data_IF_411138673331
#
_entry.id   IF_411138673331
#
_cell.length_a   1.000
_cell.length_b   1.000
_cell.length_c   1.000
_cell.angle_alpha   90.00
_cell.angle_beta   90.00
_cell.angle_gamma   90.00
#
_symmetry.space_group_name_H-M   'P 1'
#
loop_
_entity.id
_entity.type
_entity.pdbx_description
1 polymer ?
#
# COMPACT_ATOMS: atom_id res chain seq x y z
N UNK A 1 19.37 4.15 10.28
CA UNK A 1 19.32 2.74 10.10
C UNK A 1 17.76 2.25 10.33
N UNK A 2 16.86 1.94 9.09
CA UNK A 2 16.14 1.42 9.32
C UNK A 2 15.47 0.30 10.58
N UNK A 3 14.50 0.48 11.26
CA UNK A 3 14.35 -0.67 12.45
C UNK A 3 13.83 -2.08 12.04
N UNK A 4 14.49 -2.91 12.52
CA UNK A 4 13.83 -4.57 12.36
C UNK A 4 12.35 -4.55 12.17
N UNK A 5 11.53 -3.31 12.63
CA UNK A 5 10.26 -3.37 12.22
C UNK A 5 9.53 -3.22 10.74
N UNK A 6 10.69 -2.70 10.19
CA UNK A 6 10.54 -2.42 8.77
C UNK A 6 10.00 -3.85 8.25
N UNK A 7 10.47 -4.64 8.55
CA UNK A 7 10.67 -6.37 7.74
C UNK A 7 9.11 -6.91 8.64
N UNK A 8 8.59 -6.53 9.14
CA UNK A 8 7.49 -7.07 9.74
C UNK A 8 5.98 -6.86 8.91
N UNK A 9 6.36 -5.16 7.48
CA UNK A 9 5.11 -5.02 6.81
C UNK A 9 5.16 -5.92 5.63
N UNK A 10 6.33 -6.17 5.15
CA UNK A 10 6.17 -7.77 4.11
C UNK A 10 5.50 -8.86 4.59
N UNK A 11 5.56 -9.59 5.63
CA UNK A 11 5.70 -10.71 6.08
C UNK A 11 4.10 -10.55 6.51
N UNK A 12 3.28 -9.01 6.73
CA UNK A 12 2.05 -8.88 7.15
C UNK A 12 0.84 -8.92 6.08
N UNK A 13 1.84 -8.64 4.56
CA UNK A 13 1.35 -8.42 3.47
C UNK A 13 0.76 -9.79 2.98
N UNK A 14 2.32 -10.89 3.06
CA UNK A 14 2.34 -12.47 3.22
C UNK A 14 1.17 -12.66 3.95
N UNK A 15 0.82 -12.98 4.97
CA UNK A 15 -0.32 -13.17 6.03
C UNK A 15 -2.07 -12.61 5.22
N UNK A 16 -1.98 -11.55 5.29
CA UNK A 16 -2.87 -10.52 4.24
C UNK A 16 -3.12 -12.14 3.17
N UNK A 17 -2.47 -11.70 2.10
CA UNK A 17 -2.94 -12.46 1.29
C UNK A 17 -3.16 -13.83 1.65
N UNK A 18 -2.96 -14.92 2.19
CA UNK A 18 -3.45 -16.07 2.25
C UNK A 18 -4.27 -16.02 3.09
N UNK A 19 -4.78 -15.08 4.04
CA UNK A 19 -6.45 -15.09 4.78
C UNK A 19 -7.37 -14.70 3.69
N UNK A 20 -7.18 -13.85 2.97
CA UNK A 20 -8.17 -13.58 1.88
C UNK A 20 -8.48 -14.76 1.08
N UNK A 21 -6.90 -15.12 0.35
CA UNK A 21 -6.84 -16.43 0.06
C UNK A 21 -7.62 -17.25 -0.02
N UNK A 22 -7.33 -18.09 1.64
CA UNK A 22 -8.45 -19.05 2.73
C UNK A 22 -10.19 -18.51 2.61
N UNK A 23 -9.94 -17.57 2.59
CA UNK A 23 -11.48 -17.08 2.97
C UNK A 23 -12.94 -17.54 1.79
N UNK A 24 -12.10 -17.33 0.36
CA UNK A 24 -12.93 -17.87 -0.36
C UNK A 24 -11.39 -18.23 -1.82
N UNK A 25 -10.61 -19.46 -1.59
CA UNK A 25 -10.32 -19.32 -2.94
C UNK A 25 -10.79 -19.60 -4.49
N UNK A 26 -12.17 -19.94 -4.55
CA UNK A 26 -12.85 -20.11 -5.86
C UNK A 26 -12.93 -18.41 -6.17
N UNK A 27 -13.12 -17.51 -5.38
CA UNK A 27 -13.77 -16.25 -5.67
C UNK A 27 -12.55 -15.35 -6.67
N UNK A 28 -13.18 -15.34 -8.00
CA UNK A 28 -12.15 -14.25 -8.67
C UNK A 28 -11.29 -13.10 -8.04
N UNK A 29 -12.70 -12.66 -7.05
CA UNK A 29 -11.99 -11.34 -6.48
C UNK A 29 -11.22 -11.64 -5.61
N UNK A 30 -10.67 -12.60 -4.98
CA UNK A 30 -10.14 -13.26 -3.89
C UNK A 30 -8.76 -13.44 -4.48
N UNK A 31 -8.56 -13.98 -5.32
CA UNK A 31 -7.69 -14.40 -5.99
C UNK A 31 -6.42 -13.38 -6.72
N UNK A 32 -7.74 -12.20 -7.44
CA UNK A 32 -6.57 -11.45 -7.71
C UNK A 32 -6.29 -10.23 -6.89
N UNK A 33 -6.80 -10.02 -6.10
CA UNK A 33 -6.61 -9.43 -4.77
C UNK A 33 -5.45 -10.11 -3.81
N UNK A 34 -5.62 -11.18 -3.88
CA UNK A 34 -4.60 -12.33 -3.41
C UNK A 34 -3.02 -11.84 -4.50
N UNK A 35 -3.12 -11.97 -5.13
CA UNK A 35 -2.04 -11.80 -6.42
C UNK A 35 -1.68 -10.26 -6.70
N UNK A 36 -2.52 -9.29 -6.37
CA UNK A 36 -1.75 -7.83 -6.17
C UNK A 36 -1.56 -7.72 -4.68
N UNK A 37 -1.86 -8.10 -3.72
CA UNK A 37 -0.85 -8.25 -2.44
C UNK A 37 0.28 -8.81 -2.37
N UNK A 38 0.67 -10.11 -2.78
CA UNK A 38 2.07 -10.97 -3.17
C UNK A 38 2.42 -10.11 -4.17
N UNK A 39 2.60 -9.05 -4.81
CA UNK A 39 3.13 -8.69 -5.75
C UNK A 39 3.90 -7.47 -4.80
N UNK A 40 2.62 -6.68 -4.09
CA UNK A 40 3.13 -5.94 -3.26
C UNK A 40 3.84 -6.25 -2.01
N UNK A 41 3.36 -7.21 -2.32
CA UNK A 41 4.86 -8.20 -0.61
C UNK A 41 6.19 -7.95 -1.21
N UNK A 42 6.56 -8.33 -2.33
CA UNK A 42 7.60 -9.04 -3.11
C UNK A 42 8.25 -7.36 -3.01
N UNK A 43 7.26 -6.02 -3.75
CA UNK A 43 7.80 -5.02 -3.95
C UNK A 43 8.43 -4.77 -2.48
N UNK A 44 7.18 -4.49 -1.06
CA UNK A 44 7.68 -3.71 -0.27
C UNK A 44 9.13 -4.57 0.61
N UNK A 45 9.18 -6.25 0.22
CA UNK A 45 10.42 -6.64 0.66
C UNK A 45 12.04 -6.00 -0.10
N UNK A 46 11.88 -5.75 -1.03
CA UNK A 46 12.68 -5.04 -2.08
C UNK A 46 13.09 -3.82 -1.39
N UNK A 47 12.21 -2.82 -1.43
CA UNK A 47 12.38 -1.60 -1.12
C UNK A 47 12.83 -1.50 0.34
N UNK A 48 12.10 -2.23 1.11
CA UNK A 48 12.95 -2.70 2.47
C UNK A 48 14.42 -2.97 2.67
N UNK A 49 14.85 -3.92 1.79
CA UNK A 49 16.07 -4.35 2.09
C UNK A 49 17.18 -3.53 1.16
N UNK A 50 16.63 -2.82 0.21
CA UNK A 50 17.17 -1.34 0.01
C UNK A 50 17.96 -0.34 0.85
N UNK A 51 16.35 -0.07 1.31
CA UNK A 51 16.97 1.30 2.68
C UNK A 51 17.30 0.55 3.99
N UNK A 52 17.12 -0.64 4.09
CA UNK A 52 18.57 -1.73 5.33
C UNK A 52 19.75 -1.71 4.84
N UNK A 53 20.43 -1.40 3.37
CA UNK A 53 21.64 -1.56 2.99
C UNK A 53 21.91 -3.03 2.67
N UNK A 54 21.07 -4.08 2.63
CA UNK A 54 20.68 -5.16 1.94
C UNK A 54 21.05 -5.61 0.50
N UNK A 55 22.43 -5.81 -0.02
CA UNK A 55 22.41 -6.12 -1.52
C UNK A 55 21.91 -4.57 -2.36
N UNK A 56 21.99 -3.93 -2.24
CA UNK A 56 21.20 -2.89 -2.83
C UNK A 56 21.19 -2.66 -4.65
N UNK A 57 22.22 -3.11 -4.84
CA UNK A 57 22.05 -3.48 -6.56
C UNK A 57 21.42 -4.27 -6.85
N UNK A 58 21.25 -5.15 -6.44
CA UNK A 58 20.31 -6.43 -6.20
C UNK A 58 18.43 -5.61 -5.65
N UNK A 59 18.37 -5.35 -5.03
CA UNK A 59 17.08 -5.24 -4.20
C UNK A 59 16.74 -3.89 -4.71
N UNK A 60 17.29 -2.88 -5.48
CA UNK A 60 16.84 -1.87 -6.48
C UNK A 60 16.35 -2.20 -7.57
N UNK A 61 17.00 -2.94 -8.29
CA UNK A 61 16.37 -3.44 -9.92
C UNK A 61 14.89 -4.01 -9.42
N UNK A 62 15.00 -4.72 -8.59
CA UNK A 62 13.84 -5.91 -8.20
C UNK A 62 12.81 -4.83 -7.56
N UNK A 63 13.24 -4.34 -6.82
CA UNK A 63 11.63 -2.75 -6.57
C UNK A 63 11.11 -2.52 -7.62
N UNK A 64 11.49 -2.02 -8.43
CA UNK A 64 10.88 -1.63 -9.74
C UNK A 64 10.26 -2.48 -10.57
N UNK A 65 10.87 -3.45 -10.74
CA UNK A 65 10.64 -5.07 -11.41
C UNK A 65 8.96 -5.31 -10.91
N UNK A 66 9.35 -5.52 -9.49
CA UNK A 66 7.55 -5.72 -8.93
C UNK A 66 7.11 -4.95 -8.79
N UNK A 67 7.22 -3.54 -8.39
CA UNK A 67 6.56 -1.73 -8.59
C UNK A 67 5.84 -2.12 -9.79
N UNK A 68 6.37 -2.20 -11.51
CA UNK A 68 6.08 -2.47 -12.54
C UNK A 68 4.90 -3.46 -12.99
N UNK A 69 4.69 -4.20 -11.65
CA UNK A 69 3.43 -5.75 -11.91
C UNK A 69 2.42 -5.03 -11.21
N UNK A 70 3.21 -3.77 -10.64
CA UNK A 70 1.31 -3.90 -9.07
C UNK A 70 0.40 -2.66 -9.66
N UNK A 71 0.79 -1.82 -11.48
CA UNK A 71 -0.59 -1.02 -11.65
C UNK A 71 -1.47 -2.26 -12.24
N UNK A 72 -0.93 -3.55 -13.40
CA UNK A 72 -1.69 -4.52 -13.76
C UNK A 72 -2.33 -5.43 -12.71
N UNK A 73 -1.83 -5.62 -11.80
CA UNK A 73 -2.73 -6.54 -11.08
C UNK A 73 -3.67 -5.51 -10.12
N UNK A 74 -3.32 -4.81 -9.39
CA UNK A 74 -4.06 -3.74 -9.04
C UNK A 74 -5.38 -3.24 -9.93
N UNK A 75 -4.97 -3.36 -11.69
CA UNK A 75 -6.29 -2.88 -12.00
C UNK A 75 -7.18 -4.15 -12.78
N UNK A 76 -6.38 -5.28 -12.00
CA UNK A 76 -7.14 -6.97 -12.57
C UNK A 76 -7.78 -6.85 -11.01
N UNK A 77 -7.51 -6.66 -10.20
CA UNK A 77 -8.35 -6.69 -9.25
C UNK A 77 -9.99 -5.60 -9.04
N UNK A 78 -9.46 -4.41 -9.50
CA UNK A 78 -10.36 -3.34 -9.42
C UNK A 78 -11.46 -3.73 -10.73
N UNK A 79 -11.18 -4.61 -11.67
CA UNK A 79 -11.90 -4.87 -12.25
C UNK A 79 -13.19 -6.11 -12.24
N UNK A 80 -12.47 -7.23 -10.97
CA UNK A 80 -13.51 -8.22 -10.44
C UNK A 80 -13.85 -7.55 -9.37
N UNK A 81 -13.47 -6.35 -9.00
CA UNK A 81 -14.30 -5.12 -7.76
C UNK A 81 -15.36 -4.52 -8.23
N UNK A 82 -15.61 -3.92 -9.10
CA UNK A 82 -16.19 -3.29 -9.77
C UNK A 82 -16.53 -2.85 -11.56
N UNK A 83 -16.92 -4.26 -12.01
CA UNK A 83 -16.73 -4.45 -13.24
C UNK A 83 -18.02 -3.64 -13.78
N UNK A 84 -17.45 -3.33 -15.25
CA UNK A 84 -18.27 -1.98 -15.61
C UNK A 84 -19.75 -2.53 -16.33
N UNK A 85 -20.99 -2.17 -16.47
CA UNK A 85 -21.95 -2.63 -16.89
C UNK A 85 -21.70 -2.65 -18.29
N UNK A 86 -21.61 -1.34 -19.11
CA UNK A 86 -21.34 -1.83 -20.28
C UNK A 86 -21.06 -2.76 -21.29
N UNK A 87 -21.28 -3.05 -21.87
CA UNK A 87 -20.22 -4.22 -22.82
C UNK A 87 -18.92 -3.55 -23.84
N UNK A 88 -19.29 -2.27 -24.16
CA UNK A 88 -17.84 -1.47 -24.75
C UNK A 88 -17.05 -1.30 -23.33
N UNK A 89 -17.27 -0.56 -22.40
CA UNK A 89 -16.79 -0.31 -21.30
C UNK A 89 -15.44 -1.12 -20.78
N UNK A 90 -16.26 -2.89 -20.75
CA UNK A 90 -15.86 -4.08 -20.32
C UNK A 90 -15.01 -4.57 -21.31
N UNK A 91 -15.33 -3.86 -22.86
CA UNK A 91 -14.47 -4.72 -23.61
C UNK A 91 -12.89 -3.63 -23.45
N UNK A 92 -13.09 -2.47 -23.50
CA UNK A 92 -11.30 -1.38 -23.24
C UNK A 92 -11.05 -1.67 -22.21
N UNK A 93 -11.79 -1.88 -21.14
CA UNK A 93 -10.68 -2.29 -19.70
C UNK A 93 -10.17 -3.33 -19.68
N UNK A 94 -10.76 -4.66 -20.72
CA UNK A 94 -9.39 -5.82 -21.11
C UNK A 94 -8.59 -5.42 -22.07
N UNK A 95 -8.88 -4.75 -23.01
CA UNK A 95 -7.73 -4.49 -23.73
C UNK A 95 -6.38 -3.87 -22.52
N UNK A 96 -7.33 -2.71 -21.93
CA UNK A 96 -6.33 -2.00 -21.00
C UNK A 96 -5.61 -2.86 -20.04
N UNK A 97 -6.05 -3.53 -19.79
CA UNK A 97 -5.54 -4.93 -18.33
C UNK A 97 -4.36 -6.04 -19.12
N UNK A 98 -4.67 -6.23 -20.41
CA UNK A 98 -3.92 -7.10 -21.09
C UNK A 98 -2.34 -5.89 -21.85
N UNK A 99 -2.97 -4.88 -22.09
CA UNK A 99 -1.74 -3.36 -22.20
C UNK A 99 -0.81 -3.42 -21.02
N UNK A 100 -1.63 -3.40 -20.25
CA UNK A 100 -0.61 -2.98 -18.79
C UNK A 100 0.17 -4.15 -18.42
N UNK A 101 -0.71 -5.23 -18.82
CA UNK A 101 0.01 -6.68 -18.11
C UNK A 101 1.64 -6.53 -19.16
N UNK A 102 1.47 -6.18 -20.22
CA UNK A 102 2.31 -6.58 -21.21
C UNK A 102 3.47 -5.61 -21.17
N UNK A 103 3.18 -4.20 -20.59
CA UNK A 103 4.33 -2.98 -20.63
C UNK A 103 4.49 -3.12 -19.16
N UNK A 104 3.70 -3.84 -17.81
CA UNK A 104 4.08 -4.22 -16.78
C UNK A 104 5.60 -4.97 -16.69
N UNK A 105 5.40 -6.10 -18.11
CA UNK A 105 6.22 -7.56 -17.84
C UNK A 105 7.60 -6.85 -18.39
N UNK A 106 7.60 -6.04 -19.69
CA UNK A 106 8.35 -5.53 -20.19
C UNK A 106 9.36 -4.34 -19.32
N UNK A 107 8.63 -3.78 -18.32
CA UNK A 107 9.77 -2.67 -17.78
C UNK A 107 9.96 -3.78 -16.30
N UNK A 108 9.20 -4.55 -16.04
CA UNK A 108 9.90 -5.84 -15.27
C UNK A 108 11.41 -6.13 -15.57
N UNK A 109 11.39 -6.72 -16.67
CA UNK A 109 12.81 -7.34 -17.57
C UNK A 109 13.27 -6.41 -18.20
N UNK A 110 13.08 -4.83 -18.34
CA UNK A 110 13.72 -3.40 -18.70
C UNK A 110 14.46 -3.17 -17.38
N UNK A 111 14.22 -3.10 -16.34
CA UNK A 111 14.30 -2.90 -14.75
C UNK A 111 15.42 -3.85 -14.18
N UNK A 112 15.51 -4.95 -14.67
CA UNK A 112 16.59 -6.23 -14.29
C UNK A 112 17.87 -6.29 -15.11
N UNK A 113 17.48 -5.41 -16.12
CA UNK A 113 18.40 -6.18 -16.65
C UNK A 113 19.21 -4.92 -17.87
N UNK A 114 18.58 -3.57 -17.71
CA UNK A 114 19.34 -2.29 -17.95
C UNK A 114 18.94 -1.62 -17.29
N UNK A 115 19.75 -0.15 -17.40
CA UNK A 115 19.48 1.00 -16.29
C UNK A 115 18.44 2.24 -17.11
N UNK A 116 17.77 1.46 -18.04
CA UNK A 116 16.22 2.37 -18.87
C UNK A 116 15.87 2.79 -17.69
N UNK A 117 15.66 2.54 -16.66
CA UNK A 117 13.80 2.99 -15.74
C UNK A 117 15.20 3.42 -14.24
N UNK A 118 16.02 2.97 -14.29
CA UNK A 118 16.59 3.29 -12.57
C UNK A 118 18.26 2.81 -12.83
N UNK A 119 19.14 4.02 -12.64
CA UNK A 119 20.44 3.85 -12.43
C UNK A 119 21.01 2.95 -11.20
N UNK A 120 22.33 2.37 -11.30
CA UNK A 120 22.65 1.75 -9.95
C UNK A 120 22.44 2.81 -8.79
N UNK A 121 22.37 2.14 -7.51
CA UNK A 121 21.70 2.64 -6.72
C UNK A 121 23.29 4.02 -5.91
N UNK A 122 23.85 4.79 -5.53
CA UNK A 122 24.68 5.37 -4.56
C UNK A 122 23.94 5.31 -3.37
N UNK A 123 25.14 4.83 -2.25
CA UNK A 123 24.68 4.44 -0.63
C UNK A 123 25.73 5.67 -0.42
N UNK A 124 24.93 6.85 0.24
CA UNK A 124 26.16 7.82 1.28
C UNK A 124 25.62 7.55 2.40
N UNK A 125 26.06 7.28 3.69
CA UNK A 125 25.19 6.98 4.61
C UNK A 125 24.10 5.86 4.68
N UNK A 126 23.01 7.05 5.61
CA UNK A 126 21.57 5.96 5.43
C UNK A 126 21.04 6.77 4.32
N UNK A 127 22.18 7.39 3.36
CA UNK A 127 20.63 8.15 2.09
C UNK A 127 20.73 7.45 0.77
N UNK A 128 19.61 6.38 0.04
CA UNK A 128 19.83 5.96 -0.90
C UNK A 128 19.35 6.70 -1.95
N UNK A 129 20.46 7.62 -3.02
CA UNK A 129 20.33 8.24 -4.19
C UNK A 129 19.78 7.12 -5.07
N UNK A 130 19.13 7.63 -6.03
CA UNK A 130 19.34 6.88 -7.25
C UNK A 130 19.14 8.15 -8.25
N UNK A 131 19.45 7.95 -9.76
CA UNK A 131 19.20 8.35 -10.86
C UNK A 131 18.15 7.83 -11.82
N UNK A 132 17.13 8.84 -11.69
CA UNK A 132 16.25 8.38 -13.14
C UNK A 132 16.49 7.79 -14.47
N UNK A 133 16.41 6.39 -15.28
CA UNK A 133 16.79 6.84 -16.24
C UNK A 133 15.80 7.43 -17.08
N UNK A 134 16.18 6.74 -18.56
CA UNK A 134 15.21 7.96 -19.58
C UNK A 134 13.93 7.10 -19.65
N UNK A 135 13.56 5.92 -19.29
CA UNK A 135 11.99 5.65 -19.45
C UNK A 135 11.12 5.61 -18.14
N UNK A 136 11.90 6.13 -17.01
CA UNK A 136 11.25 6.11 -15.69
C UNK A 136 10.14 7.31 -15.89
N UNK A 137 9.84 7.96 -16.44
CA UNK A 137 8.87 9.38 -17.11
C UNK A 137 7.69 8.55 -17.50
N UNK A 138 7.90 7.56 -18.44
CA UNK A 138 7.29 6.73 -19.18
C UNK A 138 6.69 5.73 -17.92
N UNK A 139 7.43 5.09 -16.75
CA UNK A 139 7.11 4.14 -15.63
C UNK A 139 5.80 4.93 -14.72
N UNK A 140 6.66 6.22 -14.45
CA UNK A 140 5.75 6.69 -13.45
C UNK A 140 4.56 7.14 -14.38
N UNK A 141 4.24 7.42 -15.79
CA UNK A 141 2.80 7.67 -16.38
C UNK A 141 1.72 6.64 -16.03
N UNK A 142 2.78 5.17 -16.71
CA UNK A 142 1.97 3.94 -15.85
C UNK A 142 1.28 3.70 -15.04
N UNK A 143 2.18 3.83 -13.79
CA UNK A 143 1.71 3.91 -12.60
C UNK A 143 0.05 5.45 -12.62
N UNK A 144 0.72 6.75 -12.90
CA UNK A 144 -0.25 7.22 -12.65
C UNK A 144 -1.68 7.00 -12.91
N UNK A 145 -1.50 6.47 -14.15
CA UNK A 145 -2.64 6.36 -15.43
C UNK A 145 -3.67 5.61 -15.05
N UNK A 146 -2.94 3.91 -14.74
CA UNK A 146 -3.36 3.13 -14.14
C UNK A 146 -4.12 3.42 -12.75
N UNK A 147 -3.83 3.65 -11.96
CA UNK A 147 -4.50 4.56 -10.60
C UNK A 147 -5.37 5.11 -10.71
N UNK A 148 -5.02 6.32 -11.72
CA UNK A 148 -6.59 7.15 -11.97
C UNK A 148 -7.41 5.80 -12.81
N UNK A 149 -7.63 5.49 -13.18
CA UNK A 149 -8.33 4.51 -14.06
C UNK A 149 -9.21 3.77 -13.09
N UNK A 150 -8.42 3.16 -12.56
CA UNK A 150 -8.93 2.37 -10.89
C UNK A 150 -9.92 3.13 -10.10
N UNK A 151 -9.15 4.65 -10.13
CA UNK A 151 -10.08 5.51 -9.04
C UNK A 151 -11.48 6.14 -10.00
N UNK A 152 -11.51 6.28 -11.48
CA UNK A 152 -12.92 6.11 -12.18
C UNK A 152 -13.52 5.27 -12.34
N UNK A 153 -13.44 3.64 -12.52
CA UNK A 153 -13.86 2.87 -12.35
C UNK A 153 -15.05 2.68 -11.11
N UNK A 154 -13.91 2.90 -9.68
CA UNK A 154 -15.02 3.14 -8.80
C UNK A 154 -15.81 4.44 -8.23
N UNK A 155 -15.67 5.51 -8.78
CA UNK A 155 -16.61 6.28 -8.55
C UNK A 155 -17.72 6.44 -9.67
N UNK A 156 -17.48 5.57 -10.61
CA UNK A 156 -18.87 5.20 -11.21
C UNK A 156 -19.33 3.79 -11.08
N UNK A 157 -19.14 3.20 -10.37
CA UNK A 157 -19.59 2.30 -9.44
C UNK A 157 -20.32 2.46 -8.35
N UNK A 158 -19.96 3.65 -7.55
CA UNK A 158 -20.16 4.85 -6.42
C UNK A 158 -21.58 5.23 -6.89
N UNK A 159 -21.37 6.21 -7.89
CA UNK A 159 -22.86 6.97 -8.05
C UNK A 159 -24.06 5.75 -8.35
N UNK A 160 -23.81 4.96 -9.14
CA UNK A 160 -24.89 4.01 -8.92
C UNK A 160 -25.55 3.40 -7.91
N UNK A 161 -24.70 3.32 -6.57
CA UNK A 161 -24.89 2.43 -5.64
C UNK A 161 -26.15 2.88 -4.62
N UNK A 162 -26.59 2.48 -3.59
CA UNK A 162 -27.52 3.24 -2.92
C UNK A 162 -27.78 2.74 -2.13
N UNK A 163 -28.19 2.49 -0.45
CA UNK A 163 -28.09 2.57 1.02
C UNK A 163 -26.94 1.81 1.26
N UNK A 164 -26.64 0.57 1.72
CA UNK A 164 -25.76 -0.12 2.65
C UNK A 164 -24.34 -0.30 1.38
N UNK A 165 -25.06 -0.79 0.24
CA UNK A 165 -23.85 -0.78 -0.44
C UNK A 165 -22.93 0.38 -0.70
N UNK A 166 -23.69 1.73 -0.89
CA UNK A 166 -23.26 2.91 -1.08
C UNK A 166 -21.87 3.56 0.08
N UNK A 167 -22.21 2.58 1.33
CA UNK A 167 -21.00 2.77 2.56
C UNK A 167 -20.04 1.92 2.37
N UNK A 168 -20.43 0.48 2.19
CA UNK A 168 -19.36 -0.27 1.98
C UNK A 168 -17.95 0.53 0.67
N UNK A 169 -18.71 0.86 -0.14
CA UNK A 169 -17.76 1.57 -1.35
C UNK A 169 -16.89 3.17 -0.23
N UNK A 170 -17.88 3.83 0.34
CA UNK A 170 -17.42 4.75 0.72
C UNK A 170 -16.24 4.60 1.48
N UNK A 171 -16.25 3.45 2.50
CA UNK A 171 -15.33 2.72 3.46
C UNK A 171 -13.84 2.36 2.79
N UNK A 172 -14.05 1.49 1.69
CA UNK A 172 -13.31 0.67 0.42
C UNK A 172 -12.56 1.99 -0.25
N UNK A 173 -12.96 3.74 -0.21
CA UNK A 173 -12.67 4.43 -1.53
C UNK A 173 -11.38 5.17 -0.42
N UNK A 174 -11.76 5.14 1.04
CA UNK A 174 -10.75 5.72 1.77
C UNK A 174 -9.78 4.97 2.10
N UNK A 175 -9.64 3.63 2.15
CA UNK A 175 -8.57 2.86 2.04
C UNK A 175 -7.70 2.81 0.87
N UNK A 176 -8.46 3.07 -0.44
CA UNK A 176 -7.85 2.94 -1.47
C UNK A 176 -6.66 4.26 -2.18
N UNK A 177 -7.97 5.36 -1.88
CA UNK A 177 -7.24 6.93 -2.27
C UNK A 177 -6.44 7.26 -1.61
N UNK A 178 -6.28 7.44 -0.06
CA UNK A 178 -5.37 8.10 0.66
C UNK A 178 -4.32 7.00 0.72
N UNK A 179 -3.86 5.72 0.98
CA UNK A 179 -2.65 5.39 0.89
C UNK A 179 -2.38 5.23 -0.43
N UNK A 180 -3.35 5.12 -1.60
CA UNK A 180 -2.25 5.34 -3.01
C UNK A 180 -2.50 6.18 -3.57
N UNK A 181 -2.43 7.89 -3.33
CA UNK A 181 -1.91 8.74 -3.28
C UNK A 181 -0.77 9.08 -2.36
N UNK A 182 -0.41 8.72 -1.49
CA UNK A 182 0.79 8.85 -0.68
C UNK A 182 1.39 8.01 -1.25
N UNK A 183 1.28 6.50 -1.67
CA UNK A 183 2.32 5.60 -2.18
C UNK A 183 2.82 5.98 -3.64
N UNK A 184 2.15 7.13 -4.72
CA UNK A 184 2.52 7.86 -5.98
C UNK A 184 3.04 8.83 -5.00
N UNK A 185 2.98 9.48 -4.08
CA UNK A 185 3.32 10.76 -4.20
C UNK A 185 5.11 10.17 -3.51
N UNK A 186 5.15 9.61 -2.57
CA UNK A 186 6.35 8.68 -1.83
C UNK A 186 7.38 8.29 -2.55
N UNK A 187 6.64 7.39 -3.47
CA UNK A 187 7.80 6.50 -4.21
C UNK A 187 7.94 6.49 -5.75
N UNK A 188 7.21 7.28 -6.19
CA UNK A 188 7.46 8.05 -7.61
C UNK A 188 7.62 9.70 -7.86
N UNK A 189 6.56 10.18 -7.20
CA UNK A 189 6.69 11.84 -7.63
C UNK A 189 7.80 12.51 -7.05
N UNK A 190 7.92 11.86 -5.39
CA UNK A 190 8.85 13.12 -4.59
C UNK A 190 10.70 11.99 -5.19
N UNK A 191 10.76 11.13 -5.56
CA UNK A 191 11.95 10.19 -6.00
C UNK A 191 12.45 11.21 -7.15
N UNK A 192 11.25 11.14 -7.79
CA UNK A 192 11.56 12.20 -8.97
C UNK A 192 11.95 13.38 -9.22
N UNK A 193 11.71 14.13 -7.90
CA UNK A 193 11.93 15.18 -8.20
C UNK A 193 13.14 15.78 -7.55
N UNK A 194 13.42 14.68 -6.30
CA UNK A 194 14.47 15.38 -5.76
C UNK A 194 15.80 14.34 -6.18
N UNK A 195 15.28 13.75 -6.93
CA UNK A 195 16.68 12.79 -6.89
C UNK A 195 16.68 11.56 -6.13
N UNK A 196 15.81 12.12 -4.66
CA UNK A 196 16.52 11.03 -3.39
C UNK A 196 15.41 9.87 -3.21
N UNK A 197 15.50 8.66 -2.63
CA UNK A 197 14.72 8.18 -2.24
C UNK A 197 14.34 7.85 -0.72
N UNK A 198 14.70 8.74 0.14
CA UNK A 198 14.55 9.21 1.23
C UNK A 198 12.86 8.29 2.12
N UNK A 199 12.30 8.81 1.15
CA UNK A 199 10.40 8.79 1.48
C UNK A 199 9.84 7.79 0.86
N UNK A 200 10.83 6.65 -0.38
CA UNK A 200 10.46 5.86 -0.63
C UNK A 200 10.41 4.33 0.55
N UNK A 201 11.14 4.49 1.93
CA UNK A 201 11.00 3.55 2.82
C UNK A 201 9.50 3.37 3.65
N UNK A 202 8.73 4.62 3.31
CA UNK A 202 7.07 4.38 3.92
C UNK A 202 6.19 4.13 3.15
N UNK A 203 6.65 3.57 1.80
CA UNK A 203 5.87 3.22 0.73
C UNK A 203 5.26 2.34 1.05
N UNK A 204 5.68 0.77 1.73
CA UNK A 204 5.25 -0.22 1.90
C UNK A 204 3.81 -0.36 3.22
N UNK A 205 4.40 0.87 4.33
CA UNK A 205 2.88 0.86 5.54
C UNK A 205 1.65 1.61 4.92
N UNK A 206 1.93 2.31 3.74
CA UNK A 206 0.96 2.53 2.76
C UNK A 206 0.18 1.29 1.78
N UNK A 207 0.71 0.35 1.30
CA UNK A 207 0.57 -0.38 0.96
C UNK A 207 -0.29 -1.37 1.63
N UNK A 208 0.35 -1.70 2.97
CA UNK A 208 -0.16 -2.83 4.28
C UNK A 208 -1.20 -2.06 5.20
N UNK A 209 -1.67 -0.83 4.82
CA UNK A 209 -2.97 0.14 4.99
C UNK A 209 -3.97 -0.20 3.98
N UNK A 210 -3.85 -0.12 2.21
CA UNK A 210 -4.27 -0.60 1.62
C UNK A 210 -4.96 -1.99 1.62
N UNK A 211 -3.98 -2.87 1.77
CA UNK A 211 -3.90 -4.31 1.80
C UNK A 211 -5.27 -4.28 3.21
N UNK A 212 -4.96 -3.86 4.78
CA UNK A 212 -5.30 -4.32 5.70
C UNK A 212 -7.11 -3.97 5.54
N UNK A 213 -7.08 -2.87 5.26
CA UNK A 213 -8.71 -2.07 4.92
C UNK A 213 -9.47 -2.75 3.86
N UNK A 214 -9.28 -3.41 2.05
CA UNK A 214 -9.41 -3.93 1.79
C UNK A 214 -9.84 -5.41 1.90
N UNK A 215 -8.94 -6.08 2.44
CA UNK A 215 -8.52 -7.02 3.01
C UNK A 215 -9.79 -7.32 3.85
N UNK A 216 -9.69 -6.53 5.14
CA UNK A 216 -10.63 -6.81 5.95
C UNK A 216 -12.02 -6.51 5.12
N UNK A 217 -12.22 -5.96 4.64
CA UNK A 217 -13.46 -6.16 3.87
C UNK A 217 -13.83 -7.07 2.95
N UNK A 218 -13.22 -7.57 2.20
CA UNK A 218 -13.46 -9.29 1.38
C UNK A 218 -13.47 -10.03 2.45
N UNK A 219 -12.96 -10.10 3.33
CA UNK A 219 -13.12 -11.23 4.53
C UNK A 219 -14.57 -10.84 5.08
N UNK A 220 -14.80 -9.85 5.71
CA UNK A 220 -16.32 -9.10 6.29
C UNK A 220 -17.35 -9.75 5.61
N UNK A 221 -17.38 -9.21 4.44
CA UNK A 221 -18.47 -9.90 3.24
C UNK A 221 -19.14 -11.39 3.76
N UNK A 222 -18.20 -12.39 4.01
CA UNK A 222 -19.16 -13.60 4.69
C UNK A 222 -18.91 -14.01 5.83
N UNK A 223 -18.20 -13.47 6.94
CA UNK A 223 -18.60 -13.72 8.38
C UNK A 223 -19.89 -12.79 8.71
N UNK A 224 -20.82 -13.60 8.96
CA UNK A 224 -22.69 -12.94 9.25
C UNK A 224 -22.47 -12.84 10.85
N UNK A 225 -22.25 -13.85 11.03
CA UNK A 225 -22.09 -14.43 12.53
C UNK A 225 -20.78 -14.01 13.69
N UNK A 226 -19.75 -13.72 13.20
CA UNK A 226 -18.66 -13.43 13.97
C UNK A 226 -18.46 -11.67 14.11
N UNK A 227 -19.98 -11.26 14.32
CA UNK A 227 -20.09 -9.51 13.93
C UNK A 227 -19.65 -9.02 14.99
N UNK A 228 -19.32 -9.06 16.39
CA UNK A 228 -19.25 -8.17 17.43
C UNK A 228 -18.00 -8.26 18.27
N UNK A 229 -17.06 -9.47 17.93
CA UNK A 229 -15.63 -9.39 18.81
C UNK A 229 -14.60 -8.92 17.67
N UNK A 230 -14.64 -9.57 16.40
CA UNK A 230 -13.63 -9.00 15.45
C UNK A 230 -14.15 -7.91 14.75
N UNK A 231 -15.30 -7.11 14.44
CA UNK A 231 -15.36 -5.83 14.52
C UNK A 231 -14.57 -4.34 15.18
N UNK A 232 -14.59 -4.48 16.39
CA UNK A 232 -14.55 -3.94 17.43
C UNK A 232 -12.34 -3.88 17.68
N UNK A 233 -11.94 -5.38 17.47
CA UNK A 233 -10.64 -5.41 17.72
C UNK A 233 -10.23 -5.05 15.96
N UNK A 234 -10.97 -5.35 15.09
CA UNK A 234 -10.09 -5.24 13.90
C UNK A 234 -10.15 -3.69 13.28
N UNK A 235 -11.30 -2.91 13.62
CA UNK A 235 -11.39 -1.81 13.09
C UNK A 235 -10.44 -0.44 14.14
N UNK A 236 -9.94 -0.99 15.68
CA UNK A 236 -9.22 -0.67 16.51
C UNK A 236 -7.69 -0.75 15.73
N UNK A 237 -7.55 -2.05 15.62
CA UNK A 237 -6.29 -2.36 14.73
C UNK A 237 -6.01 -1.39 13.22
N UNK A 238 -6.77 -1.11 12.50
CA UNK A 238 -7.35 -0.53 11.14
C UNK A 238 -6.77 1.26 11.87
N UNK A 239 -7.57 1.40 12.49
CA UNK A 239 -7.44 2.77 13.12
C UNK A 239 -6.29 3.17 13.94
N UNK A 240 -5.66 2.09 14.57
CA UNK A 240 -4.26 2.25 15.08
C UNK A 240 -3.21 2.47 13.80
N UNK A 241 -3.35 1.18 12.82
CA UNK A 241 -2.42 1.15 11.84
C UNK A 241 -2.67 2.49 10.87
N UNK A 242 -3.50 3.60 10.64
CA UNK A 242 -3.84 4.06 10.16
C UNK A 242 -3.26 5.82 10.37
N UNK A 243 -3.16 5.36 12.02
CA UNK A 243 -2.80 6.39 13.23
C UNK A 243 -1.49 6.60 12.92
N UNK A 244 -0.97 5.08 12.87
CA UNK A 244 0.36 5.26 13.25
C UNK A 244 1.15 5.76 12.03
N UNK A 245 0.60 5.72 10.59
CA UNK A 245 1.29 5.99 9.22
C UNK A 245 1.84 7.39 9.52
N UNK A 246 1.17 8.65 9.79
CA UNK A 246 1.14 9.80 9.83
C UNK A 246 2.29 10.31 11.05
N UNK A 247 1.92 9.68 12.51
CA UNK A 247 2.52 9.80 13.29
C UNK A 247 4.56 9.16 12.63
N UNK A 248 4.43 8.39 11.99
CA UNK A 248 6.02 7.52 11.55
C UNK A 248 6.45 8.84 10.42
N UNK A 249 5.56 9.13 9.41
CA UNK A 249 6.19 9.87 9.04
C UNK A 249 6.66 11.63 9.48
N UNK A 250 6.08 11.85 10.40
CA UNK A 250 5.84 13.29 11.13
C UNK A 250 7.61 13.00 12.08
N UNK A 251 8.45 11.66 12.86
CA UNK A 251 8.87 10.86 13.53
C UNK A 251 10.16 10.82 12.58
N UNK A 252 10.04 10.75 11.27
CA UNK A 252 10.71 10.57 10.29
C UNK A 252 11.33 11.78 9.42
N UNK A 253 10.31 12.66 9.40
CA UNK A 253 10.27 14.01 9.01
C UNK A 253 10.85 14.88 10.07
N UNK A 254 10.47 14.65 10.96
CA UNK A 254 11.17 15.89 12.25
C UNK A 254 11.73 15.82 13.10
N UNK A 255 11.76 13.81 13.25
CA UNK A 255 12.37 13.43 14.62
C UNK A 255 14.03 14.03 14.97
N UNK A 256 14.48 13.96 13.56
CA UNK A 256 15.94 14.27 13.46
C UNK A 256 16.16 16.33 14.30
N UNK A 257 14.98 16.79 13.91
CA UNK A 257 15.32 18.27 14.25
C UNK A 257 14.52 18.44 15.63
N UNK A 258 13.70 17.41 15.98
CA UNK A 258 13.32 18.25 17.23
C UNK A 258 13.50 17.44 18.53
N UNK A 259 14.37 16.12 18.19
CA UNK A 259 14.70 14.81 19.40
C UNK A 259 16.19 14.48 19.02
N UNK A 260 16.84 14.92 18.36
CA UNK A 260 18.04 14.66 18.10
C UNK A 260 18.65 13.70 17.37
N UNK A 261 19.50 12.89 17.66
CA UNK A 261 19.53 11.24 17.69
C UNK A 261 18.89 10.47 18.32
N UNK A 262 17.55 10.02 18.02
CA UNK A 262 16.90 9.46 18.91
C UNK A 262 17.34 7.67 18.24
N UNK A 263 17.77 7.08 19.22
CA UNK A 263 18.27 5.88 18.83
C UNK A 263 17.09 4.52 18.62
N UNK A 264 17.02 3.89 17.78
CA UNK A 264 15.81 2.64 17.69
C UNK A 264 15.23 2.10 18.91
N UNK A 265 15.34 1.95 20.03
CA UNK A 265 14.92 1.98 21.26
C UNK A 265 13.92 2.86 21.53
N UNK A 266 14.35 4.26 21.59
CA UNK A 266 13.68 5.16 21.97
C UNK A 266 12.65 5.50 20.87
N UNK A 267 12.88 5.09 19.46
CA UNK A 267 11.35 5.52 18.61
C UNK A 267 10.68 4.14 19.15
N UNK A 268 11.13 3.14 19.37
CA UNK A 268 10.30 2.04 19.33
C UNK A 268 9.71 2.27 20.67
N UNK A 269 9.98 2.76 21.73
CA UNK A 269 9.39 3.39 22.81
C UNK A 269 8.10 4.06 22.57
N UNK A 270 8.25 5.82 21.50
CA UNK A 270 7.09 6.17 21.20
C UNK A 270 6.14 5.83 20.61
N UNK A 271 6.87 4.68 19.88
CA UNK A 271 5.78 4.06 18.76
C UNK A 271 4.93 3.36 19.68
N UNK A 272 5.46 2.56 20.59
CA UNK A 272 4.72 1.88 21.82
C UNK A 272 3.81 2.32 22.40
N UNK A 273 4.12 3.88 22.30
CA UNK A 273 3.32 4.90 23.53
C UNK A 273 2.31 5.56 22.74
N UNK A 274 2.64 5.48 21.47
CA UNK A 274 1.73 6.41 20.51
C UNK A 274 0.27 5.25 20.67
N UNK A 275 1.18 3.69 20.26
CA UNK A 275 -0.28 2.52 19.65
C UNK A 275 -0.63 2.57 21.22
N UNK A 276 0.14 2.70 22.53
CA UNK A 276 -0.82 2.02 23.86
C UNK A 276 -2.03 3.30 23.82
N UNK A 277 -1.32 4.91 23.64
CA UNK A 277 -2.44 6.15 23.56
C UNK A 277 -3.64 5.69 22.56
N UNK A 278 -3.95 5.26 21.78
CA UNK A 278 -4.80 4.55 20.60
C UNK A 278 -5.64 3.57 20.89
N UNK A 279 -4.91 2.71 21.40
CA UNK A 279 -5.65 1.67 22.14
C UNK A 279 -6.08 1.61 23.53
N UNK A 280 -5.92 2.71 24.38
CA UNK A 280 -6.75 3.37 25.68
C UNK A 280 -7.92 4.50 25.07
N UNK A 281 -7.61 5.16 24.19
CA UNK A 281 -8.72 6.22 24.07
C UNK A 281 -10.20 5.94 23.77
N UNK A 282 -10.54 5.17 23.45
CA UNK A 282 -11.34 4.45 22.65
C UNK A 282 -12.62 4.07 24.11
N UNK A 283 -11.94 3.45 24.81
CA UNK A 283 -12.80 2.87 25.99
C UNK A 283 -12.38 3.69 26.91
N UNK A 284 -11.61 4.69 27.11
CA UNK A 284 -11.30 5.55 28.26
C UNK A 284 -12.79 6.71 27.89
N UNK A 285 -13.00 6.97 26.72
CA UNK A 285 -14.23 7.40 26.28
C UNK A 285 -15.40 7.39 26.15
N UNK A 286 -15.67 5.86 25.93
CA UNK A 286 -16.88 5.58 26.05
C UNK A 286 -17.40 4.87 28.24
N UNK A 287 -16.34 4.81 28.81
CA UNK A 287 -16.50 4.84 30.05
C UNK A 287 -16.85 6.29 30.82
N UNK A 288 -15.68 7.49 30.06
CA UNK A 288 -16.17 8.90 30.64
C UNK A 288 -17.82 9.17 29.96
N UNK A 289 -18.26 9.01 29.08
CA UNK A 289 -19.77 9.11 28.24
C UNK A 289 -20.48 8.52 29.38
N UNK A 290 -20.27 7.03 29.93
CA UNK A 290 -21.26 6.28 30.97
C UNK A 290 -21.35 7.21 32.42
N UNK A 291 -20.47 7.66 32.73
CA UNK A 291 -20.24 8.55 34.04
C UNK A 291 -20.59 10.03 34.19
N UNK A 292 -21.07 10.51 32.40
CA UNK A 292 -21.24 11.72 32.76
C UNK A 292 -22.91 12.16 32.30
N UNK A 293 -24.02 10.75 31.75
CA UNK A 293 -25.10 10.07 31.23
C UNK A 293 -25.52 9.79 32.60
#
# INVERSE_FOLDING_TARGET
MMSTASFAVPVLLVAFAILVWKASPNRLLNRRFTTYTLVAAVWAIAVTAVHAGIYPKFWMPMSFAAGSLIPATFLAFMHAYAPPESGRARHLLRILLVLCGATGIVFSVLSLTTSLIVSTPSISGTIVSRTPGPLYPIFALLIVATWTTAIALFILKWRVARGRSRGELQFVAAGMIVPGIAGIVTNVMLPWITGRSVYGAIGPYFALSFVAIIGHALIRRRITDLRLVLHNGLTLALATFVSLIPAIVLIELFGSRFFGHLRGTELALVLVTVVLVILIAPPTRDIARRLLD
#
